data_IF_053022659512
#
_entry.id   IF_053022659512
#
_cell.length_a   1.000
_cell.length_b   1.000
_cell.length_c   1.000
_cell.angle_alpha   90.00
_cell.angle_beta   90.00
_cell.angle_gamma   90.00
#
_symmetry.space_group_name_H-M   'P 1'
#
loop_
_entity.id
_entity.type
_entity.pdbx_description
1 polymer ?
#
# COMPACT_ATOMS: atom_id res chain seq x y z
N UNK A 1 -64.30 77.73 12.10
CA UNK A 1 -63.96 77.47 12.82
C UNK A 1 -63.26 76.49 13.17
N UNK A 2 -61.93 75.71 13.35
CA UNK A 2 -61.60 74.65 13.18
C UNK A 2 -60.35 74.55 14.36
N UNK A 3 -60.45 73.59 15.81
CA UNK A 3 -59.89 73.53 16.64
C UNK A 3 -58.81 72.77 16.16
N UNK A 4 -57.41 73.01 16.26
CA UNK A 4 -56.37 72.30 15.99
C UNK A 4 -55.75 70.99 17.41
N UNK A 5 -55.40 69.99 17.39
CA UNK A 5 -55.01 69.83 18.95
C UNK A 5 -53.73 68.89 18.21
N UNK A 6 -52.65 69.25 19.06
CA UNK A 6 -51.28 69.33 19.10
C UNK A 6 -50.97 67.23 19.72
N UNK A 7 -50.77 66.54 18.65
CA UNK A 7 -50.26 65.74 19.49
C UNK A 7 -48.71 65.42 19.79
N UNK A 8 -48.36 65.35 21.25
CA UNK A 8 -47.11 65.10 21.72
C UNK A 8 -46.30 63.83 20.73
N UNK A 9 -45.37 63.63 20.16
CA UNK A 9 -44.51 62.44 20.01
C UNK A 9 -43.33 62.21 21.04
N UNK A 10 -43.45 61.12 22.00
CA UNK A 10 -42.32 60.44 22.61
C UNK A 10 -41.10 59.82 21.62
N UNK A 11 -39.87 59.93 21.86
CA UNK A 11 -38.87 59.39 20.86
C UNK A 11 -38.35 57.93 21.30
N UNK A 12 -38.98 57.06 20.73
CA UNK A 12 -38.73 55.54 20.61
C UNK A 12 -37.05 55.06 21.12
N UNK A 13 -36.54 54.89 21.67
CA UNK A 13 -35.59 54.10 21.71
C UNK A 13 -35.39 52.85 21.12
N UNK A 14 -35.00 52.69 19.91
CA UNK A 14 -34.72 51.30 18.91
C UNK A 14 -33.56 50.39 19.58
N UNK A 15 -33.69 49.54 20.08
CA UNK A 15 -32.43 48.61 20.27
C UNK A 15 -32.55 47.76 18.87
N UNK A 16 -31.57 47.97 18.61
CA UNK A 16 -30.47 47.32 17.33
C UNK A 16 -29.66 45.71 17.89
N UNK A 17 -30.62 45.05 17.69
CA UNK A 17 -30.65 43.38 17.88
C UNK A 17 -29.20 43.20 16.58
N UNK A 18 -28.16 43.10 16.98
CA UNK A 18 -26.96 42.78 15.94
C UNK A 18 -27.21 41.65 16.14
N UNK A 19 -27.99 40.33 15.28
CA UNK A 19 -27.74 39.05 14.81
C UNK A 19 -26.48 38.66 14.70
N UNK A 20 -25.40 38.23 15.39
CA UNK A 20 -24.61 37.98 14.99
C UNK A 20 -24.41 36.20 14.70
N UNK A 21 -24.27 36.35 13.18
CA UNK A 21 -24.52 35.01 12.81
C UNK A 21 -22.91 34.40 12.53
N UNK A 22 -22.83 33.46 13.57
CA UNK A 22 -21.49 32.77 13.59
C UNK A 22 -21.79 31.63 12.67
N UNK A 23 -20.94 31.55 11.93
CA UNK A 23 -20.48 31.12 10.64
C UNK A 23 -19.63 29.87 11.10
N UNK A 24 -20.69 29.04 11.75
CA UNK A 24 -19.53 27.54 11.90
C UNK A 24 -19.31 26.83 10.22
N UNK A 25 -18.21 27.29 10.18
CA UNK A 25 -17.41 26.21 8.82
C UNK A 25 -17.12 25.08 9.23
N UNK A 26 -18.01 24.08 8.94
CA UNK A 26 -17.69 23.01 9.29
C UNK A 26 -16.81 22.24 8.61
N UNK A 27 -15.65 22.08 8.71
CA UNK A 27 -14.47 21.61 8.81
C UNK A 27 -14.86 19.76 8.18
N UNK A 28 -15.61 19.84 6.92
CA UNK A 28 -15.48 18.30 6.44
C UNK A 28 -14.22 18.03 6.53
N UNK A 29 -14.16 16.77 7.30
CA UNK A 29 -12.59 15.54 7.18
C UNK A 29 -12.12 15.84 6.27
N UNK A 30 -11.04 16.15 5.55
CA UNK A 30 -10.23 16.18 4.43
C UNK A 30 -10.16 14.73 4.67
N UNK A 31 -10.87 13.93 3.66
CA UNK A 31 -10.27 12.63 3.47
C UNK A 31 -9.52 12.55 2.50
N UNK A 32 -8.19 12.07 3.06
CA UNK A 32 -6.84 12.06 2.67
C UNK A 32 -7.18 11.09 1.41
N UNK A 33 -7.27 11.95 0.27
CA UNK A 33 -7.37 11.56 -1.30
C UNK A 33 -6.47 10.69 -1.72
N UNK A 34 -6.76 9.34 -2.60
CA UNK A 34 -5.70 8.23 -2.97
C UNK A 34 -5.02 9.48 -4.16
N UNK A 35 -3.75 9.49 -4.70
CA UNK A 35 -3.62 10.47 -5.37
C UNK A 35 -3.02 9.68 -6.84
N UNK A 36 -3.63 8.47 -6.89
CA UNK A 36 -3.37 7.65 -8.00
C UNK A 36 -4.84 7.70 -9.19
N UNK A 37 -4.80 8.07 -9.94
CA UNK A 37 -6.15 8.30 -10.98
C UNK A 37 -6.40 6.69 -11.21
N UNK A 38 -7.31 6.07 -11.15
CA UNK A 38 -8.03 4.43 -11.76
C UNK A 38 -7.29 3.65 -11.17
N UNK A 39 -7.54 4.07 -9.42
CA UNK A 39 -6.03 2.82 -8.76
C UNK A 39 -6.91 1.16 -8.85
N UNK A 40 -7.51 1.04 -9.68
CA UNK A 40 -7.84 -0.51 -9.92
C UNK A 40 -8.44 -0.61 -11.26
N UNK A 41 -8.21 0.01 -12.02
CA UNK A 41 -7.80 0.16 -13.36
C UNK A 41 -9.28 -0.06 -14.45
N UNK A 42 -10.13 0.02 -13.46
CA UNK A 42 -11.32 -0.14 -13.97
C UNK A 42 -12.17 0.99 -14.96
N UNK A 43 -11.53 2.16 -15.02
CA UNK A 43 -11.95 3.32 -15.98
C UNK A 43 -11.35 2.61 -17.25
N UNK A 44 -11.87 2.49 -18.70
CA UNK A 44 -11.48 2.30 -20.24
C UNK A 44 -12.55 2.67 -20.65
N UNK A 45 -11.69 2.79 -22.15
CA UNK A 45 -12.59 3.53 -23.18
C UNK A 45 -13.44 2.20 -24.04
N UNK A 46 -12.67 1.35 -24.02
CA UNK A 46 -13.42 -0.13 -24.64
C UNK A 46 -12.88 -1.34 -24.27
N UNK A 47 -13.09 -2.22 -23.75
CA UNK A 47 -12.63 -3.45 -23.54
C UNK A 47 -11.72 -4.62 -24.31
N UNK A 48 -10.56 -4.83 -23.91
CA UNK A 48 -9.72 -5.44 -24.54
C UNK A 48 -9.62 -6.54 -25.19
N UNK A 49 -8.75 -6.51 -26.59
CA UNK A 49 -8.88 -7.50 -27.60
C UNK A 49 -7.73 -8.10 -27.43
N UNK A 50 -6.73 -7.72 -27.11
CA UNK A 50 -5.57 -8.15 -26.42
C UNK A 50 -5.09 -7.66 -25.40
N UNK A 51 -4.16 -9.12 -24.22
CA UNK A 51 -4.23 -8.04 -22.80
C UNK A 51 -2.63 -7.09 -23.14
N UNK A 52 -1.81 -7.04 -24.46
CA UNK A 52 -0.54 -6.26 -24.16
C UNK A 52 -1.17 -4.49 -23.74
N UNK A 53 -1.01 -4.18 -22.56
CA UNK A 53 -0.88 -2.18 -22.84
C UNK A 53 0.10 -1.43 -23.94
N UNK A 54 0.35 -1.96 -25.37
CA UNK A 54 1.10 -1.20 -26.22
C UNK A 54 0.45 -0.44 -27.05
N UNK A 55 0.94 0.55 -27.35
CA UNK A 55 0.13 1.59 -28.45
C UNK A 55 0.56 0.76 -29.98
N UNK A 56 1.47 -0.29 -30.18
CA UNK A 56 1.38 -1.11 -31.38
C UNK A 56 -0.08 -1.80 -31.85
N UNK A 57 -0.80 -1.82 -30.62
CA UNK A 57 -2.34 -2.55 -31.12
C UNK A 57 -3.15 -1.74 -30.65
N UNK A 58 -3.70 -1.72 -30.78
CA UNK A 58 -5.59 -0.92 -30.34
C UNK A 58 -6.12 -1.77 -29.62
N UNK A 59 -4.96 -1.93 -28.06
CA UNK A 59 -5.94 -2.28 -27.12
C UNK A 59 -7.03 -1.63 -25.93
N UNK A 60 -7.82 -2.25 -25.03
CA UNK A 60 -7.73 -0.95 -24.29
C UNK A 60 -7.04 -0.78 -23.62
N UNK A 61 -6.88 -0.01 -23.17
CA UNK A 61 -5.92 0.58 -22.08
C UNK A 61 -6.39 1.03 -21.22
N UNK A 62 -6.28 0.90 -19.54
CA UNK A 62 -7.35 1.84 -18.44
C UNK A 62 -5.92 3.05 -18.92
N UNK A 63 -7.34 3.53 -18.22
CA UNK A 63 -7.28 4.96 -18.04
C UNK A 63 -6.69 5.97 -17.14
N UNK A 64 -5.31 6.30 -18.00
CA UNK A 64 -4.35 7.40 -16.97
C UNK A 64 -3.17 6.07 -16.59
N UNK A 65 -3.13 5.03 -17.39
CA UNK A 65 -2.26 4.06 -16.98
C UNK A 65 -1.08 3.86 -18.59
N UNK A 66 -0.22 3.60 -18.49
CA UNK A 66 0.58 3.37 -19.94
C UNK A 66 1.68 2.19 -19.57
N UNK A 67 2.16 1.41 -20.41
CA UNK A 67 3.20 0.87 -20.63
C UNK A 67 4.61 1.75 -20.12
N UNK A 68 5.27 1.53 -18.82
CA UNK A 68 6.39 2.06 -18.63
C UNK A 68 8.18 0.98 -19.25
N UNK A 69 7.80 -0.28 -19.28
CA UNK A 69 8.85 -0.65 -19.78
C UNK A 69 8.02 -1.69 -20.32
N UNK A 70 8.41 -2.47 -21.96
CA UNK A 70 8.05 -4.05 -22.85
C UNK A 70 6.55 -3.95 -22.42
N UNK A 71 6.09 -4.65 -22.60
CA UNK A 71 4.46 -4.82 -22.65
C UNK A 71 3.37 -5.30 -21.93
N UNK A 72 3.44 -4.99 -20.58
CA UNK A 72 2.53 -5.41 -19.31
C UNK A 72 0.86 -5.47 -20.22
N UNK A 73 0.65 -6.38 -19.10
CA UNK A 73 -0.80 -6.58 -19.64
C UNK A 73 -2.05 -5.84 -19.28
N UNK A 74 -3.20 -5.87 -19.51
CA UNK A 74 -4.20 -5.58 -19.12
C UNK A 74 -5.44 -6.59 -19.40
N UNK A 75 -6.82 -6.90 -18.27
CA UNK A 75 -7.26 -8.13 -17.99
C UNK A 75 -8.26 -7.63 -17.46
N UNK A 76 -9.88 -7.83 -17.84
CA UNK A 76 -10.95 -7.00 -17.91
C UNK A 76 -12.34 -8.19 -18.20
N UNK A 77 -12.83 -8.28 -17.19
CA UNK A 77 -14.31 -8.99 -17.00
C UNK A 77 -15.33 -9.01 -18.74
N UNK A 78 -14.81 -8.12 -18.58
CA UNK A 78 -15.95 -7.66 -20.16
C UNK A 78 -15.68 -7.97 -21.06
N UNK A 79 -14.68 -9.00 -21.32
CA UNK A 79 -14.70 -9.59 -22.33
C UNK A 79 -14.12 -11.34 -22.29
N UNK A 80 -14.69 -12.09 -22.93
CA UNK A 80 -14.18 -13.40 -22.72
C UNK A 80 -13.18 -14.47 -23.51
N UNK A 81 -12.02 -13.94 -23.27
CA UNK A 81 -11.02 -14.45 -24.22
C UNK A 81 -10.00 -14.31 -23.52
N UNK A 82 -8.60 -14.49 -23.88
CA UNK A 82 -7.51 -14.53 -23.30
C UNK A 82 -7.11 -13.56 -22.20
N UNK A 83 -7.87 -12.25 -22.47
CA UNK A 83 -8.05 -10.74 -22.15
C UNK A 83 -9.05 -10.59 -20.51
N UNK A 84 -9.33 -12.03 -20.10
CA UNK A 84 -10.89 -11.79 -19.34
C UNK A 84 -10.08 -11.92 -17.33
N UNK A 85 -11.18 -12.02 -16.96
CA UNK A 85 -10.76 -11.92 -15.88
C UNK A 85 -12.52 -13.01 -15.40
N UNK A 86 -12.05 -13.86 -14.18
CA UNK A 86 -10.95 -14.57 -13.39
C UNK A 86 -9.85 -14.93 -14.61
N UNK A 87 -10.09 -15.75 -15.70
CA UNK A 87 -9.12 -16.82 -16.59
C UNK A 87 -9.06 -16.26 -17.57
N UNK A 88 -7.55 -15.77 -17.69
CA UNK A 88 -6.56 -15.43 -18.84
C UNK A 88 -5.74 -16.06 -19.13
N UNK A 89 -4.74 -15.36 -19.88
CA UNK A 89 -3.73 -16.21 -20.45
C UNK A 89 -2.76 -16.78 -19.89
N UNK A 90 -2.07 -16.17 -18.33
CA UNK A 90 -1.16 -16.35 -17.62
C UNK A 90 -2.04 -16.71 -16.26
N UNK A 91 -2.97 -16.04 -15.60
CA UNK A 91 -3.62 -16.58 -14.75
C UNK A 91 -5.26 -16.81 -13.99
N UNK A 92 -5.81 -17.78 -13.58
CA UNK A 92 -7.08 -17.46 -13.03
C UNK A 92 -7.04 -17.02 -11.63
N UNK A 93 -7.59 -15.51 -11.27
CA UNK A 93 -7.48 -15.10 -10.36
C UNK A 93 -8.69 -13.67 -10.43
N UNK A 94 -9.65 -13.93 -9.41
CA UNK A 94 -10.66 -12.79 -9.31
C UNK A 94 -9.80 -10.92 -9.14
N UNK A 95 -10.53 -10.28 -9.53
CA UNK A 95 -9.97 -8.86 -9.05
C UNK A 95 -10.21 -9.12 -7.83
N UNK A 96 -9.02 -7.91 -7.54
CA UNK A 96 -9.26 -7.58 -6.02
C UNK A 96 -10.35 -6.19 -5.95
N UNK A 97 -10.89 -5.50 -6.20
CA UNK A 97 -11.47 -4.63 -6.64
C UNK A 97 -12.23 -4.57 -8.43
N UNK A 98 -13.51 -4.56 -7.94
CA UNK A 98 -14.05 -4.35 -9.68
C UNK A 98 -14.00 -5.38 -10.21
N UNK A 99 -13.84 -5.21 -11.65
CA UNK A 99 -13.64 -6.32 -12.41
C UNK A 99 -12.19 -6.64 -13.63
N UNK A 100 -11.14 -5.36 -13.11
CA UNK A 100 -9.90 -5.15 -14.03
C UNK A 100 -8.92 -5.63 -12.96
N UNK A 101 -7.61 -5.54 -13.50
CA UNK A 101 -6.39 -5.60 -13.42
C UNK A 101 -5.27 -5.60 -14.12
N UNK A 102 -4.05 -5.09 -14.10
CA UNK A 102 -2.95 -5.26 -15.01
C UNK A 102 -1.73 -6.29 -14.44
N UNK A 103 -1.30 -6.85 -15.24
CA UNK A 103 -0.49 -8.03 -15.15
C UNK A 103 1.19 -7.69 -15.98
N UNK A 104 2.21 -8.26 -15.30
CA UNK A 104 3.69 -7.64 -16.29
C UNK A 104 4.54 -9.53 -15.33
N UNK A 105 5.23 -8.98 -16.10
CA UNK A 105 6.68 -9.77 -16.08
C UNK A 105 7.33 -9.31 -14.95
N UNK A 106 7.59 -10.17 -14.17
CA UNK A 106 8.55 -9.53 -12.72
C UNK A 106 9.86 -9.73 -12.45
N UNK A 107 10.14 -11.27 -13.19
CA UNK A 107 11.19 -11.97 -13.43
C UNK A 107 11.53 -12.45 -14.66
N UNK A 108 12.29 -12.18 -15.73
CA UNK A 108 12.87 -12.89 -16.73
C UNK A 108 14.64 -13.17 -17.01
N UNK A 109 14.83 -14.10 -17.05
CA UNK A 109 16.15 -14.36 -17.72
C UNK A 109 16.77 -13.39 -19.28
N UNK A 110 18.10 -12.79 -18.27
CA UNK A 110 18.37 -11.25 -19.63
C UNK A 110 18.23 -9.98 -18.64
N UNK A 111 17.71 -9.93 -17.39
CA UNK A 111 17.50 -8.99 -16.80
C UNK A 111 16.30 -7.92 -17.75
N UNK A 112 15.03 -8.74 -18.11
CA UNK A 112 13.84 -8.29 -19.16
C UNK A 112 12.63 -7.74 -17.91
N UNK A 113 12.55 -7.02 -17.87
CA UNK A 113 10.98 -6.64 -16.81
C UNK A 113 9.97 -5.90 -17.78
N UNK A 114 8.05 -6.22 -17.26
CA UNK A 114 7.25 -5.59 -17.87
C UNK A 114 7.19 -4.55 -16.43
N UNK A 115 6.51 -3.30 -16.81
CA UNK A 115 6.52 -2.31 -15.80
C UNK A 115 5.31 -1.58 -16.15
N UNK A 116 4.21 -1.45 -15.46
CA UNK A 116 3.35 -0.17 -15.51
C UNK A 116 3.39 1.27 -15.34
N UNK A 117 3.12 2.43 -15.13
CA UNK A 117 2.90 3.63 -14.70
C UNK A 117 2.24 4.48 -15.04
N UNK A 118 1.83 5.14 -13.87
CA UNK A 118 0.25 6.06 -14.08
C UNK A 118 1.09 7.67 -13.36
N UNK A 119 0.60 8.46 -13.81
CA UNK A 119 0.96 10.33 -13.46
C UNK A 119 -0.21 10.43 -12.26
N UNK A 120 0.74 10.71 -11.17
CA UNK A 120 0.00 11.34 -10.20
C UNK A 120 -1.19 12.80 -10.30
N UNK A 121 -2.29 12.68 -9.61
CA UNK A 121 -3.47 13.81 -9.68
C UNK A 121 -2.72 14.82 -9.16
N UNK A 122 -1.98 14.92 -8.34
CA UNK A 122 -0.53 16.03 -7.90
C UNK A 122 0.40 15.53 -7.71
N UNK A 123 1.63 16.37 -8.15
CA UNK A 123 2.76 16.21 -7.63
C UNK A 123 2.99 16.10 -6.03
N UNK A 124 3.99 15.36 -5.55
CA UNK A 124 4.23 15.16 -4.24
C UNK A 124 4.86 16.24 -3.43
N UNK A 125 4.48 16.53 -2.35
CA UNK A 125 5.57 17.86 -1.64
C UNK A 125 6.60 16.94 -0.96
N UNK A 126 7.49 17.78 -1.00
CA UNK A 126 9.30 17.39 -0.69
C UNK A 126 9.19 18.11 0.70
N UNK A 127 9.35 16.73 1.42
CA UNK A 127 9.23 16.77 3.22
C UNK A 127 8.18 15.84 3.88
N UNK A 128 7.12 15.30 3.05
CA UNK A 128 5.99 15.14 3.20
C UNK A 128 6.20 13.30 3.20
N UNK A 129 5.10 12.94 4.25
CA UNK A 129 5.30 11.45 4.26
C UNK A 129 4.13 10.71 3.47
N UNK A 130 4.13 10.15 2.66
CA UNK A 130 3.47 9.19 1.92
C UNK A 130 3.25 7.66 1.99
N UNK A 131 2.49 7.69 2.02
CA UNK A 131 1.84 5.71 2.42
C UNK A 131 1.50 5.62 1.05
N UNK A 132 2.20 4.31 0.68
CA UNK A 132 1.70 3.71 -0.78
C UNK A 132 1.43 2.33 -0.59
N UNK A 133 0.57 1.81 -1.51
CA UNK A 133 0.03 0.20 -1.07
C UNK A 133 -0.64 0.04 -2.72
N UNK A 134 -0.26 -1.18 -2.68
CA UNK A 134 -0.77 -2.08 -3.65
C UNK A 134 -1.51 -3.53 -3.52
N UNK A 135 -2.15 -4.13 -4.15
CA UNK A 135 -2.36 -5.55 -3.82
C UNK A 135 -1.65 -6.46 -5.48
N UNK A 136 -0.86 -7.38 -4.65
CA UNK A 136 -0.49 -8.68 -6.15
C UNK A 136 -0.86 -9.91 -5.81
N UNK A 137 -1.06 -10.25 -7.15
CA UNK A 137 -0.51 -12.10 -6.84
C UNK A 137 0.51 -12.54 -8.03
N UNK A 138 0.65 -13.56 -7.41
CA UNK A 138 1.73 -14.67 -8.70
C UNK A 138 0.44 -15.42 -9.31
N UNK A 139 0.38 -14.50 -10.74
CA UNK A 139 0.02 -15.46 -11.49
C UNK A 139 -0.01 -16.83 -11.77
N UNK A 140 -1.10 -17.80 -11.79
CA UNK A 140 -0.79 -19.09 -11.89
C UNK A 140 -2.05 -19.76 -12.29
N UNK A 141 -2.11 -20.61 -13.24
CA UNK A 141 -3.55 -21.41 -13.62
C UNK A 141 -4.19 -21.18 -15.07
N UNK A 142 -3.20 -20.39 -15.43
CA UNK A 142 -3.66 -19.83 -16.99
C UNK A 142 -3.56 -20.63 -17.85
N UNK A 143 -3.85 -20.19 -19.02
CA UNK A 143 -3.37 -21.34 -20.67
C UNK A 143 -1.83 -21.28 -20.26
N UNK A 144 -1.38 -20.16 -20.23
CA UNK A 144 0.04 -20.70 -20.29
C UNK A 144 0.72 -19.58 -18.89
N UNK A 145 0.34 -20.66 -17.65
CA UNK A 145 1.16 -20.75 -16.99
C UNK A 145 2.65 -20.33 -16.29
N UNK A 146 3.01 -19.27 -15.25
CA UNK A 146 4.27 -19.20 -15.18
C UNK A 146 4.92 -20.21 -13.88
N UNK A 147 6.09 -21.04 -13.66
CA UNK A 147 6.84 -21.56 -12.41
C UNK A 147 7.49 -20.94 -11.36
N UNK A 148 7.20 -19.62 -11.16
CA UNK A 148 7.88 -18.86 -10.21
C UNK A 148 7.20 -17.75 -9.98
N UNK A 149 7.23 -17.55 -8.71
CA UNK A 149 7.12 -16.00 -8.09
C UNK A 149 8.23 -15.36 -8.01
N UNK A 150 7.92 -13.94 -7.74
CA UNK A 150 10.01 -13.32 -7.27
C UNK A 150 9.41 -12.25 -6.30
N UNK A 151 10.50 -11.48 -5.79
CA UNK A 151 10.50 -10.64 -4.77
C UNK A 151 10.99 -8.82 -5.00
N UNK A 152 10.72 -8.32 -4.85
CA UNK A 152 11.54 -7.29 -5.03
C UNK A 152 10.03 -6.34 -6.37
N UNK A 153 8.72 -6.36 -6.31
CA UNK A 153 7.99 -5.95 -6.67
C UNK A 153 7.55 -4.98 -5.63
N UNK A 154 7.19 -3.50 -6.77
CA UNK A 154 7.31 -2.42 -5.89
C UNK A 154 7.23 -1.15 -6.25
N UNK A 155 6.93 0.29 -6.16
CA UNK A 155 6.62 1.16 -6.90
C UNK A 155 7.64 2.00 -6.41
N UNK A 156 7.70 2.67 -7.53
CA UNK A 156 8.92 3.84 -7.92
C UNK A 156 8.51 4.87 -8.16
N UNK A 157 9.13 5.97 -7.49
CA UNK A 157 8.45 6.94 -7.90
C UNK A 157 9.22 8.40 -8.90
N UNK A 158 8.93 8.74 -9.48
CA UNK A 158 9.88 9.28 -10.64
C UNK A 158 9.05 11.17 -10.85
N UNK A 159 10.01 12.06 -11.23
CA UNK A 159 9.39 13.72 -11.73
C UNK A 159 9.00 13.28 -13.38
N UNK A 160 10.01 12.64 -13.84
CA UNK A 160 9.60 12.77 -15.33
C UNK A 160 8.95 11.15 -15.86
N UNK A 161 7.94 11.55 -16.99
CA UNK A 161 7.58 10.18 -16.98
C UNK A 161 8.97 9.64 -18.09
N UNK A 162 8.96 8.47 -18.08
CA UNK A 162 10.35 7.65 -18.51
C UNK A 162 9.17 7.40 -20.44
N UNK A 163 10.16 7.57 -21.41
CA UNK A 163 9.62 6.97 -23.09
C UNK A 163 10.34 5.53 -22.94
N UNK A 164 8.51 4.84 -23.38
CA UNK A 164 8.40 3.09 -23.34
C UNK A 164 9.03 2.98 -24.26
N UNK A 165 10.14 1.91 -24.09
CA UNK A 165 11.81 1.51 -24.64
C UNK A 165 11.21 -0.46 -24.82
N UNK A 166 11.23 -0.44 -26.26
CA UNK A 166 10.88 -2.05 -26.20
C UNK A 166 12.51 -2.59 -26.45
N UNK A 167 12.15 -4.08 -25.93
CA UNK A 167 13.41 -5.01 -26.10
C UNK A 167 14.44 -4.41 -25.25
N UNK A 168 14.69 -3.77 -24.36
CA UNK A 168 15.55 -3.40 -23.96
C UNK A 168 16.03 -3.45 -22.65
N UNK A 169 17.26 -4.82 -22.22
CA UNK A 169 16.99 -5.69 -21.06
C UNK A 169 17.93 -4.77 -20.04
N UNK A 170 17.49 -4.37 -18.59
CA UNK A 170 17.89 -3.47 -17.66
C UNK A 170 17.27 -2.57 -17.54
N UNK A 171 16.73 -1.79 -18.49
CA UNK A 171 15.92 -1.02 -18.68
C UNK A 171 15.09 -0.62 -17.52
N UNK A 172 14.68 0.42 -16.83
CA UNK A 172 14.09 0.79 -15.74
C UNK A 172 14.56 0.28 -14.15
N UNK A 173 15.44 -0.64 -14.67
CA UNK A 173 16.49 -1.11 -13.10
C UNK A 173 17.40 -0.44 -12.22
N UNK A 174 16.54 0.10 -10.89
CA UNK A 174 17.61 1.34 -10.63
C UNK A 174 18.13 0.62 -9.14
N UNK A 175 17.48 -1.17 -8.92
CA UNK A 175 18.23 -0.97 -7.23
C UNK A 175 17.33 -1.03 -6.43
N UNK A 176 16.31 -0.65 -6.14
CA UNK A 176 15.72 0.38 -5.28
C UNK A 176 14.50 0.62 -5.41
N UNK A 177 13.55 0.77 -5.21
CA UNK A 177 11.99 1.51 -4.98
C UNK A 177 11.24 1.91 -3.98
N UNK A 178 10.95 2.68 -3.52
CA UNK A 178 10.29 3.33 -2.35
C UNK A 178 9.80 2.83 -1.30
N UNK A 179 9.06 1.87 -2.22
CA UNK A 179 8.16 0.36 -1.20
C UNK A 179 7.81 -0.60 -2.09
N UNK A 180 8.29 -1.39 -1.72
CA UNK A 180 8.22 -3.06 -2.24
C UNK A 180 8.27 -4.13 -1.27
N UNK A 181 7.63 -5.38 -1.62
CA UNK A 181 7.85 -6.88 -1.32
C UNK A 181 9.75 -7.57 -1.19
N UNK A 182 9.98 -7.56 0.21
CA UNK A 182 11.08 -8.03 0.45
C UNK A 182 10.86 -9.39 0.24
N UNK A 183 10.04 -9.86 0.27
CA UNK A 183 9.68 -11.25 0.28
C UNK A 183 9.00 -11.74 -1.19
N UNK A 184 9.30 -12.91 -1.55
CA UNK A 184 8.86 -13.59 -2.64
C UNK A 184 7.43 -13.55 -2.64
N UNK A 185 6.50 -12.99 -3.73
CA UNK A 185 5.03 -13.52 -3.54
C UNK A 185 5.18 -14.53 -4.29
N UNK A 186 4.34 -15.60 -3.49
CA UNK A 186 3.99 -17.31 -3.97
C UNK A 186 2.62 -17.30 -3.70
N UNK A 187 2.19 -16.17 -3.52
CA UNK A 187 0.09 -16.15 -3.31
C UNK A 187 -0.41 -16.47 -4.59
N UNK A 188 -0.58 -17.73 -5.20
CA UNK A 188 -1.48 -17.81 -6.36
C UNK A 188 -3.00 -17.69 -6.44
N UNK A 189 -3.74 -17.98 -4.53
CA UNK A 189 -5.05 -17.88 -4.78
C UNK A 189 -5.70 -16.51 -3.95
N UNK A 190 -4.87 -16.09 -3.77
CA UNK A 190 -5.28 -14.74 -3.13
C UNK A 190 -4.31 -13.58 -3.53
N UNK A 191 -4.42 -12.40 -2.79
CA UNK A 191 -3.94 -11.18 -3.26
C UNK A 191 -3.53 -10.66 -1.68
N UNK A 192 -1.85 -10.21 -1.81
CA UNK A 192 -0.97 -10.08 -0.98
C UNK A 192 -0.78 -8.64 -0.38
N UNK A 193 -0.87 -8.00 -0.25
CA UNK A 193 -0.59 -6.36 0.65
C UNK A 193 0.83 -6.01 0.34
N UNK A 194 0.95 -5.59 -0.79
CA UNK A 194 2.69 -4.90 -0.77
C UNK A 194 2.42 -3.50 -0.12
N UNK A 195 2.95 -2.96 0.47
CA UNK A 195 2.40 -1.53 1.28
C UNK A 195 3.83 -0.85 2.19
N UNK A 196 3.73 0.49 2.36
CA UNK A 196 5.08 1.20 2.97
C UNK A 196 4.69 2.73 3.09
N UNK A 197 5.47 3.07 3.65
CA UNK A 197 5.68 4.87 3.58
C UNK A 197 7.18 5.23 3.31
N UNK A 198 7.03 6.38 3.01
CA UNK A 198 8.59 7.09 2.57
C UNK A 198 8.52 8.98 3.02
N UNK A 199 9.11 9.29 3.33
CA UNK A 199 9.35 10.94 3.22
C UNK A 199 9.72 11.27 1.35
N UNK A 200 9.02 11.86 1.02
CA UNK A 200 9.69 12.67 -0.52
C UNK A 200 10.79 13.87 -0.22
N UNK A 201 11.53 13.33 -0.81
CA UNK A 201 12.99 14.26 -1.44
C UNK A 201 12.70 14.42 -2.53
N UNK A 202 11.78 14.89 -3.66
CA UNK A 202 11.77 15.21 -4.41
C UNK A 202 10.13 15.20 -5.17
N UNK A 203 9.68 16.23 -5.41
CA UNK A 203 8.00 16.42 -6.41
C UNK A 203 7.78 15.50 -6.95
N UNK A 204 7.73 14.03 -6.61
CA UNK A 204 7.67 13.05 -7.84
C UNK A 204 5.88 13.33 -8.33
N UNK A 205 5.80 12.99 -9.62
CA UNK A 205 4.82 13.11 -10.33
C UNK A 205 4.00 11.89 -10.95
N UNK A 206 4.70 10.92 -11.19
CA UNK A 206 4.76 9.53 -11.65
C UNK A 206 5.13 8.34 -10.82
N UNK A 207 4.33 7.48 -10.92
CA UNK A 207 4.50 5.83 -9.88
C UNK A 207 4.98 4.58 -11.03
N UNK A 208 5.61 4.33 -10.95
CA UNK A 208 6.02 2.97 -12.07
C UNK A 208 5.51 1.38 -10.81
N UNK A 209 5.13 1.07 -11.16
CA UNK A 209 4.91 -0.75 -10.96
C UNK A 209 5.90 -1.75 -11.37
N UNK A 210 6.30 -2.60 -10.59
CA UNK A 210 7.11 -3.57 -11.37
C UNK A 210 7.85 -4.39 -10.52
N UNK A 211 9.21 -4.66 -11.28
CA UNK A 211 10.37 -4.99 -10.27
C UNK A 211 11.50 -4.73 -10.48
N UNK A 212 12.11 -3.36 -10.18
CA UNK A 212 13.09 -2.38 -10.13
C UNK A 212 14.31 -3.08 -10.07
N UNK A 213 14.64 -4.15 -9.37
CA UNK A 213 16.16 -5.02 -9.08
C UNK A 213 16.39 -5.72 -10.30
N UNK A 214 17.97 -5.93 -10.34
CA UNK A 214 18.63 -7.04 -11.00
C UNK A 214 18.38 -7.95 -10.58
N UNK A 215 18.39 -9.41 -11.40
CA UNK A 215 17.86 -10.58 -11.37
C UNK A 215 19.26 -10.86 -9.99
N UNK A 216 20.18 -10.59 -9.59
CA UNK A 216 20.88 -11.02 -8.85
C UNK A 216 20.36 -10.40 -7.35
N UNK A 217 19.49 -9.65 -6.87
CA UNK A 217 19.03 -8.82 -5.64
C UNK A 217 17.93 -9.32 -6.40
N UNK A 218 17.43 -10.35 -7.10
CA UNK A 218 15.95 -10.37 -6.70
C UNK A 218 15.82 -12.23 -6.55
N UNK A 219 15.00 -12.24 -5.52
CA UNK A 219 14.65 -13.87 -4.77
C UNK A 219 13.42 -14.15 -6.18
N UNK A 220 13.87 -15.65 -6.00
CA UNK A 220 12.90 -16.21 -6.55
C UNK A 220 12.39 -17.70 -5.54
N UNK A 221 11.21 -18.34 -6.63
CA UNK A 221 10.53 -19.30 -5.59
C UNK A 221 9.68 -20.31 -6.14
N UNK A 222 9.62 -21.28 -6.76
CA UNK A 222 8.64 -22.27 -7.47
C UNK A 222 7.10 -21.86 -6.80
N UNK A 223 6.03 -21.99 -7.79
CA UNK A 223 5.10 -21.72 -7.50
C UNK A 223 3.98 -22.35 -8.11
N UNK A 224 4.42 -23.57 -8.95
CA UNK A 224 3.42 -24.61 -9.69
C UNK A 224 4.45 -24.77 -10.87
N UNK A 225 3.91 -25.96 -11.69
CA UNK A 225 3.94 -26.38 -12.84
C UNK A 225 4.05 -25.55 -14.22
N UNK A 226 4.65 -25.20 -15.09
CA UNK A 226 4.20 -25.07 -16.24
C UNK A 226 4.80 -25.63 -17.56
N UNK A 227 3.72 -26.31 -18.54
CA UNK A 227 4.02 -26.78 -19.57
C UNK A 227 4.62 -26.97 -20.60
N UNK A 228 4.83 -24.93 -20.29
CA UNK A 228 5.65 -24.42 -21.54
C UNK A 228 7.11 -24.16 -20.86
N UNK A 229 7.92 -24.84 -21.97
CA UNK A 229 9.25 -24.82 -21.51
C UNK A 229 10.04 -23.36 -21.68
N UNK A 230 9.39 -22.81 -22.69
CA UNK A 230 9.90 -21.59 -22.74
C UNK A 230 9.61 -19.86 -21.82
N UNK A 231 8.83 -20.64 -20.47
CA UNK A 231 8.48 -19.60 -19.55
C UNK A 231 8.89 -20.26 -18.19
N UNK A 232 9.83 -20.99 -18.62
CA UNK A 232 10.15 -22.02 -17.27
C UNK A 232 11.74 -20.64 -16.46
N UNK A 233 11.46 -20.96 -15.31
CA UNK A 233 12.15 -20.20 -14.42
C UNK A 233 11.83 -18.10 -14.78
N UNK A 234 10.81 -18.04 -14.97
CA UNK A 234 9.65 -16.73 -15.56
C UNK A 234 9.19 -16.63 -14.08
N UNK A 235 8.54 -15.27 -13.82
CA UNK A 235 7.77 -14.73 -13.03
C UNK A 235 6.78 -14.09 -13.39
N UNK A 236 5.74 -13.98 -13.36
CA UNK A 236 4.46 -12.97 -13.66
C UNK A 236 3.73 -12.74 -12.19
N UNK A 237 3.44 -11.36 -12.76
CA UNK A 237 2.35 -10.67 -11.24
C UNK A 237 1.21 -9.91 -11.86
N UNK A 238 0.24 -10.10 -11.00
CA UNK A 238 -0.77 -9.30 -11.15
C UNK A 238 -1.05 -8.51 -10.19
N UNK A 239 -1.50 -7.32 -10.56
CA UNK A 239 -1.73 -5.69 -9.60
C UNK A 239 -2.99 -5.09 -9.20
N UNK A 240 -3.54 -4.73 -8.52
CA UNK A 240 -4.75 -4.25 -8.10
C UNK A 240 -4.99 -3.28 -7.17
N UNK A 241 -5.81 -2.61 -7.21
CA UNK A 241 -5.96 -1.42 -5.83
C UNK A 241 -4.80 -1.00 -5.38
N UNK A 242 -4.33 0.38 -6.55
CA UNK A 242 -2.99 1.15 -6.10
C UNK A 242 -3.11 2.00 -5.50
N UNK A 243 -2.72 2.79 -4.16
CA UNK A 243 -2.92 3.76 -3.45
C UNK A 243 -1.70 4.59 -3.53
N UNK A 244 -1.91 5.84 -3.16
CA UNK A 244 -1.06 6.59 -2.42
C UNK A 244 -1.53 8.24 -1.89
N UNK A 245 -1.22 8.24 -0.73
CA UNK A 245 -1.58 9.29 0.11
C UNK A 245 -0.64 8.97 1.70
N UNK A 246 -1.44 11.06 1.52
CA UNK A 246 -0.06 11.98 3.02
C UNK A 246 -1.10 10.69 4.11
N UNK A 247 -2.12 10.32 4.11
CA UNK A 247 -2.53 9.81 5.06
C UNK A 247 -2.75 8.00 5.44
N UNK A 248 -2.81 7.47 6.78
CA UNK A 248 -2.87 6.20 6.90
C UNK A 248 -4.00 5.63 6.48
N UNK A 249 -5.19 6.56 6.93
CA UNK A 249 -6.55 6.33 6.55
C UNK A 249 -6.76 6.23 4.76
N UNK A 250 -5.96 6.96 4.21
CA UNK A 250 -6.17 6.14 2.27
C UNK A 250 -5.51 5.85 2.02
N UNK A 251 -5.02 5.15 2.27
CA UNK A 251 -4.30 3.36 1.61
C UNK A 251 -4.05 2.07 3.00
N UNK A 252 -4.22 1.13 2.38
CA UNK A 252 -4.12 0.38 3.66
C UNK A 252 -2.80 -0.19 3.59
N UNK A 253 -2.26 -0.23 4.85
CA UNK A 253 -0.63 -0.61 5.20
C UNK A 253 -0.90 -2.09 5.71
N UNK A 254 0.35 -3.13 5.10
CA UNK A 254 0.11 -4.35 5.62
C UNK A 254 0.57 -4.78 7.47
N UNK A 255 1.20 -3.46 7.71
CA UNK A 255 1.63 -3.34 9.07
C UNK A 255 0.86 -2.51 10.15
N UNK A 256 -0.48 -2.12 9.73
CA UNK A 256 -1.48 -1.25 10.05
C UNK A 256 -2.49 -2.30 10.60
N UNK A 257 -1.99 -3.08 11.98
CA UNK A 257 -2.74 -3.43 12.65
C UNK A 257 -3.89 -2.40 12.44
N UNK A 258 -5.32 -2.76 12.76
CA UNK A 258 -6.58 -1.89 12.67
C UNK A 258 -6.34 -1.45 13.86
N UNK A 259 -5.94 -0.98 14.40
CA UNK A 259 -6.18 0.05 15.58
C UNK A 259 -7.70 0.32 15.65
N UNK A 260 -8.36 -0.46 15.63
CA UNK A 260 -9.78 -0.85 15.97
C UNK A 260 -10.02 0.09 17.19
N UNK A 261 -10.30 1.19 17.58
CA UNK A 261 -10.36 2.25 18.32
C UNK A 261 -10.88 1.63 19.93
N UNK A 262 -10.46 1.25 20.80
CA UNK A 262 -10.80 -0.09 21.76
C UNK A 262 -9.31 -0.49 22.32
N UNK A 263 -8.82 0.16 23.33
CA UNK A 263 -7.58 0.47 24.30
C UNK A 263 -6.57 -0.68 23.07
N UNK A 264 -5.49 0.46 22.70
CA UNK A 264 -4.34 -0.04 22.10
C UNK A 264 -3.37 0.20 22.89
N UNK A 265 -2.73 -1.80 23.25
CA UNK A 265 -1.17 -1.72 23.57
C UNK A 265 -0.10 -1.17 22.81
N UNK A 266 0.65 -1.01 23.38
CA UNK A 266 1.93 -0.11 22.84
C UNK A 266 3.21 -0.14 23.58
N UNK A 267 4.28 -0.04 23.35
CA UNK A 267 5.19 0.06 24.15
C UNK A 267 6.00 1.38 23.33
N UNK A 268 6.30 1.47 24.94
CA UNK A 268 7.84 3.32 24.97
C UNK A 268 8.80 2.76 26.12
N UNK A 269 9.78 3.77 25.89
CA UNK A 269 10.33 4.21 24.63
C UNK A 269 10.74 3.63 23.83
N UNK A 270 10.63 3.68 22.58
CA UNK A 270 11.32 2.55 21.50
C UNK A 270 11.93 4.06 20.73
N UNK A 271 13.15 4.23 20.43
CA UNK A 271 14.46 3.09 21.18
C UNK A 271 14.56 3.55 22.33
N UNK A 272 15.18 2.65 23.55
CA UNK A 272 15.27 2.16 24.77
C UNK A 272 16.04 2.07 25.33
N UNK A 273 16.52 3.05 26.78
CA UNK A 273 17.78 3.02 27.45
C UNK A 273 18.19 1.55 28.34
N UNK A 274 16.83 2.36 29.34
CA UNK A 274 16.73 1.30 30.90
C UNK A 274 15.69 0.48 30.67
N UNK A 275 14.78 1.00 30.85
CA UNK A 275 13.37 1.00 31.20
C UNK A 275 12.28 0.78 29.70
N UNK A 276 11.97 -0.18 29.37
CA UNK A 276 10.71 -0.61 28.65
C UNK A 276 9.46 -0.58 29.00
N UNK A 277 8.08 0.54 28.74
CA UNK A 277 7.11 -0.01 29.21
C UNK A 277 6.20 -0.54 28.07
N UNK A 278 5.51 -1.23 28.25
CA UNK A 278 4.45 -2.02 27.39
C UNK A 278 2.93 -1.55 28.31
N UNK A 279 2.22 -1.52 27.73
CA UNK A 279 0.82 -1.32 27.74
C UNK A 279 -0.11 -2.25 26.55
N UNK A 280 -0.95 -3.00 27.35
CA UNK A 280 -1.67 -4.30 26.19
C UNK A 280 -2.86 -3.68 25.62
N UNK A 281 -3.67 -2.81 26.28
CA UNK A 281 -4.69 -2.42 26.10
C UNK A 281 -5.79 -3.51 26.80
N UNK A 282 -5.65 -4.49 27.09
CA UNK A 282 -6.61 -5.19 28.03
C UNK A 282 -5.45 -6.01 28.92
N UNK A 283 -6.68 -7.16 30.06
CA UNK A 283 -6.05 -7.80 30.78
C UNK A 283 -5.26 -8.70 30.36
N UNK A 284 -4.04 -8.84 30.92
CA UNK A 284 -3.19 -10.14 29.82
C UNK A 284 -3.00 -11.31 31.19
N UNK A 285 -3.13 -12.28 30.91
CA UNK A 285 -3.15 -13.43 31.38
C UNK A 285 -2.13 -14.49 31.11
N UNK A 286 -0.88 -14.62 30.92
CA UNK A 286 -0.26 -15.71 30.65
C UNK A 286 1.10 -15.52 30.49
N UNK A 287 1.95 -15.95 29.49
CA UNK A 287 3.57 -15.99 29.95
C UNK A 287 3.83 -14.47 29.07
N UNK A 288 4.34 -13.30 28.97
CA UNK A 288 4.97 -12.27 28.33
C UNK A 288 6.45 -12.87 27.92
N UNK A 289 6.87 -12.66 26.56
CA UNK A 289 7.97 -13.31 26.18
C UNK A 289 8.86 -11.80 25.58
N UNK A 290 10.43 -11.62 26.04
CA UNK A 290 11.40 -10.97 24.90
C UNK A 290 12.11 -11.92 24.08
N UNK A 291 12.31 -11.90 22.80
CA UNK A 291 12.87 -12.66 21.84
C UNK A 291 14.44 -11.86 21.33
N UNK A 292 14.70 -11.92 20.91
CA UNK A 292 16.35 -11.38 20.14
C UNK A 292 15.70 -12.14 18.49
N UNK A 293 16.65 -11.43 17.28
CA UNK A 293 16.26 -11.40 15.94
C UNK A 293 16.26 -12.74 15.73
N UNK A 294 17.39 -13.57 16.44
CA UNK A 294 17.63 -14.93 16.28
C UNK A 294 16.31 -15.83 16.93
N UNK A 295 15.24 -15.56 17.40
CA UNK A 295 14.39 -16.12 18.01
C UNK A 295 14.48 -16.54 19.57
N UNK A 296 15.83 -16.37 20.42
CA UNK A 296 16.23 -17.00 21.44
C UNK A 296 15.52 -15.96 22.38
N UNK A 297 14.96 -16.49 23.66
CA UNK A 297 13.99 -16.06 24.45
C UNK A 297 15.35 -15.01 25.63
N UNK A 298 15.02 -14.03 25.42
CA UNK A 298 15.56 -12.89 26.11
C UNK A 298 15.33 -13.40 27.86
N UNK A 299 13.78 -12.82 28.04
CA UNK A 299 13.29 -13.01 29.24
C UNK A 299 12.06 -13.69 29.06
N UNK A 300 11.38 -14.19 30.34
CA UNK A 300 9.96 -15.03 30.03
C UNK A 300 9.41 -14.00 31.61
N UNK A 301 7.85 -13.79 31.45
CA UNK A 301 7.60 -13.34 33.35
C UNK A 301 5.65 -13.65 32.61
N UNK A 302 5.54 -14.23 33.83
CA UNK A 302 4.16 -15.08 33.74
C UNK A 302 3.73 -13.88 35.00
N UNK A 303 2.17 -13.02 33.64
CA UNK A 303 1.32 -11.99 34.74
C UNK A 303 -0.20 -12.33 35.01
N UNK A 304 -0.58 -11.97 35.47
CA UNK A 304 -1.77 -12.75 35.76
C UNK A 304 -2.78 -10.87 35.88
N UNK A 305 -3.74 -10.75 34.79
CA UNK A 305 -4.43 -9.80 35.15
C UNK A 305 -4.07 -8.17 34.89
N UNK A 306 -2.74 -7.90 34.21
CA UNK A 306 -2.03 -6.58 34.10
C UNK A 306 -2.35 -6.24 32.72
N UNK A 307 -2.21 -4.79 32.86
CA UNK A 307 -2.39 -4.41 31.36
C UNK A 307 -1.15 -3.45 31.10
N UNK A 308 -0.26 -3.58 31.89
CA UNK A 308 0.41 -2.66 31.46
C UNK A 308 2.29 -3.58 32.08
N UNK A 309 3.21 -3.84 31.72
CA UNK A 309 4.56 -3.92 32.63
C UNK A 309 5.28 -3.17 31.87
N UNK A 310 6.68 -2.81 33.22
CA UNK A 310 8.04 -2.24 33.28
C UNK A 310 8.90 -3.22 33.26
N UNK A 311 9.83 -3.54 31.71
CA UNK A 311 10.48 -4.23 31.80
C UNK A 311 11.56 -3.50 31.57
N UNK A 312 13.00 -4.03 33.13
CA UNK A 312 14.47 -3.13 32.88
C UNK A 312 15.10 -3.91 32.01
N UNK A 313 15.68 -2.88 30.78
CA UNK A 313 16.76 -4.00 29.51
C UNK A 313 18.09 -3.66 30.11
N UNK A 314 18.55 -3.07 31.04
CA UNK A 314 19.53 -2.54 31.62
C UNK A 314 20.80 -4.02 31.73
N UNK A 315 22.00 -3.93 31.07
CA UNK A 315 22.76 -4.81 30.65
C UNK A 315 22.32 -5.85 29.77
N UNK A 316 21.10 -5.66 29.04
CA UNK A 316 20.88 -6.26 27.89
C UNK A 316 21.94 -5.81 25.93
N UNK A 317 21.91 -6.50 25.57
CA UNK A 317 23.14 -6.18 24.27
C UNK A 317 22.12 -5.46 23.88
N UNK A 318 22.81 -4.07 22.83
CA UNK A 318 22.47 -3.59 22.23
C UNK A 318 21.55 -4.02 20.88
N UNK A 319 20.40 -3.34 20.34
CA UNK A 319 20.04 -4.29 19.20
C UNK A 319 18.84 -4.28 19.51
N UNK A 320 18.31 -5.03 18.01
CA UNK A 320 16.21 -5.18 17.88
C UNK A 320 16.00 -6.61 18.79
N UNK A 321 14.90 -6.31 19.49
CA UNK A 321 14.13 -7.37 19.94
C UNK A 321 12.43 -7.08 19.79
N UNK A 322 11.66 -8.21 19.91
CA UNK A 322 10.48 -8.11 20.06
C UNK A 322 10.03 -9.03 21.11
N UNK A 323 8.94 -8.15 22.15
CA UNK A 323 8.35 -8.48 23.21
C UNK A 323 6.68 -9.39 22.94
N UNK A 324 6.40 -10.21 22.57
CA UNK A 324 5.37 -11.37 22.25
C UNK A 324 4.11 -11.77 24.21
N UNK A 325 3.14 -11.57 23.52
CA UNK A 325 2.38 -11.75 24.40
C UNK A 325 1.06 -12.38 23.76
N UNK A 326 -0.02 -13.58 24.89
CA UNK A 326 -1.39 -13.97 24.26
C UNK A 326 -2.10 -13.02 24.81
N UNK A 327 -2.85 -12.27 24.21
CA UNK A 327 -4.27 -12.34 24.93
C UNK A 327 -5.55 -12.66 23.96
N UNK A 328 -6.67 -12.14 24.92
CA UNK A 328 -7.89 -12.73 24.14
C UNK A 328 -7.91 -13.13 22.71
N UNK A 329 -8.31 -12.03 21.84
CA UNK A 329 -7.37 -12.21 20.35
C UNK A 329 -6.23 -13.01 19.58
N UNK A 330 -5.46 -13.78 20.56
CA UNK A 330 -4.38 -14.59 19.98
C UNK A 330 -2.88 -13.72 20.43
N UNK A 331 -2.33 -14.20 19.30
CA UNK A 331 -0.68 -13.31 19.66
C UNK A 331 -0.55 -12.05 19.02
N UNK A 332 -0.06 -11.59 20.36
CA UNK A 332 0.43 -9.81 19.80
C UNK A 332 2.15 -9.76 19.78
N UNK A 333 2.69 -8.90 19.05
CA UNK A 333 4.23 -8.79 19.49
C UNK A 333 4.12 -7.34 18.91
N UNK A 334 5.79 -6.77 19.29
CA UNK A 334 6.12 -5.40 19.35
C UNK A 334 7.38 -5.40 19.31
N UNK A 335 8.49 -5.07 18.18
CA UNK A 335 9.34 -5.11 18.15
C UNK A 335 10.23 -3.73 18.88
N UNK A 336 11.50 -3.65 19.57
CA UNK A 336 11.27 -2.35 19.84
C UNK A 336 13.44 -2.32 19.94
N UNK A 337 13.97 -1.25 20.19
CA UNK A 337 15.39 -1.25 19.73
C UNK A 337 15.91 -0.82 21.37
N UNK A 338 17.35 -1.21 21.71
CA UNK A 338 17.78 -1.29 22.72
C UNK A 338 18.60 -0.35 22.19
N UNK A 339 19.17 1.34 22.37
CA UNK A 339 20.25 1.88 22.18
C UNK A 339 21.17 2.49 23.01
N UNK A 340 22.21 3.04 23.53
CA UNK A 340 23.21 3.46 24.51
C UNK A 340 22.28 4.73 25.63
#
# INVERSE_FOLDING_TARGET
MLIATTYNRWPGVGASILLGCLLFVAMAPCQAQNLVPNPSFEQIDSCPVFPALTGFQPGAIPDHWFSFNDTPDYFNACVDTVSSVPSNVFGYQEAFDGQAYVGMATFLPGEYREMVGAELLLPMLIGETYYASFYVNAAHGGIQPFDIGSSNIGMLFTMNPYEWVFDMPGYGLRNYSQVYSASVITDTLGWTLVSGSFVADSAYRYLVIGNHFQNALTDTAFIGPSPWDIYYGWAYSLVDQVCVSTSTQGCPLANLVLELSGAVGGIFPNPVKDQLHARFGEKVIGDIRVVDLLGRSVRVEKVVGVENITLSVVGWAKGQYVLEWFGKAGKRSFKFVIVE
#
